data_IF_691766850088
#
_entry.id   IF_691766850088
#
_cell.length_a   1.000
_cell.length_b   1.000
_cell.length_c   1.000
_cell.angle_alpha   90.00
_cell.angle_beta   90.00
_cell.angle_gamma   90.00
#
_symmetry.space_group_name_H-M   'P 1'
#
loop_
_entity.id
_entity.type
_entity.pdbx_description
1 polymer ?
#
# COMPACT_ATOMS: atom_id res chain seq x y z
N UNK A 1 -70.95 22.12 -14.02
CA UNK A 1 -70.06 22.04 -12.87
C UNK A 1 -68.54 21.25 -12.88
N UNK A 2 -68.12 20.51 -13.81
CA UNK A 2 -66.79 19.95 -13.84
C UNK A 2 -65.91 20.87 -14.21
N UNK A 3 -66.80 21.78 -15.10
CA UNK A 3 -65.51 23.26 -15.45
C UNK A 3 -64.75 24.34 -14.72
N UNK A 4 -65.58 24.41 -13.61
CA UNK A 4 -65.09 25.18 -12.20
C UNK A 4 -63.83 24.72 -11.98
N UNK A 5 -64.09 23.61 -11.78
CA UNK A 5 -62.99 22.94 -10.78
C UNK A 5 -61.60 22.97 -11.01
N UNK A 6 -61.13 23.43 -12.64
CA UNK A 6 -59.81 23.67 -13.52
C UNK A 6 -60.29 24.68 -13.83
N UNK A 7 -60.22 25.41 -13.74
CA UNK A 7 -60.20 27.01 -13.53
C UNK A 7 -59.20 27.86 -12.62
N UNK A 8 -58.37 27.49 -11.72
CA UNK A 8 -57.12 28.17 -10.92
C UNK A 8 -56.22 28.60 -11.86
N UNK A 9 -56.17 29.54 -12.90
CA UNK A 9 -54.65 29.76 -13.77
C UNK A 9 -53.28 29.74 -12.47
N UNK A 10 -54.00 29.96 -11.12
CA UNK A 10 -52.23 30.00 -10.45
C UNK A 10 -51.79 28.82 -9.97
N UNK A 11 -52.96 27.80 -9.97
CA UNK A 11 -52.48 26.71 -9.62
C UNK A 11 -51.84 25.82 -10.57
N UNK A 12 -51.55 26.26 -12.20
CA UNK A 12 -51.21 25.68 -13.00
C UNK A 12 -49.76 26.38 -13.09
N UNK A 13 -49.36 27.44 -12.64
CA UNK A 13 -47.92 27.89 -12.70
C UNK A 13 -47.01 27.37 -11.84
N UNK A 14 -47.92 27.16 -10.46
CA UNK A 14 -47.26 26.69 -9.38
C UNK A 14 -46.66 25.13 -9.31
N UNK A 15 -47.28 24.32 -10.18
CA UNK A 15 -47.28 22.92 -10.48
C UNK A 15 -46.16 22.33 -11.38
N UNK A 16 -45.88 23.36 -12.38
CA UNK A 16 -44.46 23.57 -13.39
C UNK A 16 -43.24 23.94 -12.73
N UNK A 17 -43.79 25.12 -12.02
CA UNK A 17 -42.38 25.81 -10.77
C UNK A 17 -42.13 24.56 -9.58
N UNK A 18 -42.75 24.06 -9.00
CA UNK A 18 -42.59 23.01 -7.68
C UNK A 18 -41.67 21.81 -9.27
N UNK A 19 -42.39 21.10 -10.25
CA UNK A 19 -41.79 19.84 -10.86
C UNK A 19 -40.13 20.80 -10.93
N UNK A 20 -39.73 22.04 -11.31
CA UNK A 20 -38.58 22.00 -11.57
C UNK A 20 -37.24 22.49 -10.74
N UNK A 21 -38.28 22.77 -9.58
CA UNK A 21 -37.50 22.71 -8.11
C UNK A 21 -37.17 21.07 -7.89
N UNK A 22 -37.90 20.17 -7.56
CA UNK A 22 -38.04 19.00 -7.53
C UNK A 22 -36.91 18.25 -8.91
N UNK A 23 -36.57 18.53 -9.42
CA UNK A 23 -35.63 18.15 -10.64
C UNK A 23 -34.60 18.74 -10.32
N UNK A 24 -34.00 19.67 -10.01
CA UNK A 24 -32.42 20.89 -9.81
C UNK A 24 -32.36 20.00 -8.25
N UNK A 25 -32.96 19.75 -7.41
CA UNK A 25 -32.97 18.92 -6.08
C UNK A 25 -32.90 17.94 -6.01
N UNK A 26 -33.05 16.85 -6.81
CA UNK A 26 -32.57 15.29 -7.16
C UNK A 26 -31.46 15.46 -7.89
N UNK A 27 -31.28 15.91 -9.58
CA UNK A 27 -29.88 16.07 -9.54
C UNK A 27 -28.82 16.78 -8.89
N UNK A 28 -28.96 17.40 -8.61
CA UNK A 28 -27.85 17.99 -7.02
C UNK A 28 -27.58 17.09 -6.10
N UNK A 29 -28.81 16.49 -5.67
CA UNK A 29 -28.27 15.06 -4.55
C UNK A 29 -27.75 14.12 -4.93
N UNK A 30 -28.31 13.71 -6.10
CA UNK A 30 -27.70 12.76 -6.90
C UNK A 30 -26.29 13.06 -7.68
N UNK A 31 -25.92 13.86 -8.21
CA UNK A 31 -24.43 14.39 -7.96
C UNK A 31 -23.80 14.45 -6.82
N UNK A 32 -24.42 14.92 -5.60
CA UNK A 32 -23.35 15.45 -4.35
C UNK A 32 -22.99 13.65 -4.03
N UNK A 33 -23.91 12.76 -4.26
CA UNK A 33 -23.74 11.46 -3.83
C UNK A 33 -22.81 10.45 -4.41
N UNK A 34 -23.10 10.77 -5.77
CA UNK A 34 -21.70 10.27 -6.78
C UNK A 34 -20.63 10.64 -7.02
N UNK A 35 -20.64 12.20 -6.37
CA UNK A 35 -19.46 13.08 -6.25
C UNK A 35 -18.72 11.93 -5.20
N UNK A 36 -19.32 12.04 -4.12
CA UNK A 36 -18.92 11.13 -2.74
C UNK A 36 -18.31 9.96 -2.55
N UNK A 37 -18.82 9.06 -3.74
CA UNK A 37 -18.66 7.92 -4.32
C UNK A 37 -17.54 7.75 -5.33
N UNK A 38 -17.32 8.82 -5.93
CA UNK A 38 -16.02 8.95 -6.70
C UNK A 38 -15.31 9.11 -6.07
N UNK A 39 -14.83 10.16 -5.16
CA UNK A 39 -14.24 10.56 -4.35
C UNK A 39 -13.70 9.32 -3.79
N UNK A 40 -14.37 9.08 -2.16
CA UNK A 40 -14.12 7.39 -1.95
C UNK A 40 -13.39 5.77 -2.52
N UNK A 41 -14.07 6.06 -3.75
CA UNK A 41 -13.31 4.72 -4.90
C UNK A 41 -12.20 5.21 -5.48
N UNK A 42 -11.80 6.72 -5.46
CA UNK A 42 -10.17 7.14 -5.51
C UNK A 42 -9.57 7.03 -4.59
N UNK A 43 -10.12 6.76 -3.37
CA UNK A 43 -9.11 6.27 -2.15
C UNK A 43 -8.82 5.00 -2.18
N UNK A 44 -9.64 4.26 -2.89
CA UNK A 44 -9.72 2.62 -2.58
C UNK A 44 -8.96 1.83 -3.85
N UNK A 45 -8.54 2.65 -4.90
CA UNK A 45 -7.35 1.99 -5.79
C UNK A 45 -6.10 2.39 -5.09
N UNK A 46 -6.00 1.61 -4.35
CA UNK A 46 -5.64 1.51 -3.61
C UNK A 46 -3.96 0.63 -3.96
N UNK A 47 -3.01 1.04 -3.88
CA UNK A 47 -1.28 0.13 -3.37
C UNK A 47 -2.02 -1.27 -3.38
N UNK A 48 -1.70 -1.43 -4.96
CA UNK A 48 -2.04 -3.02 -4.32
C UNK A 48 -0.30 -3.13 -4.41
N UNK A 49 -0.17 -4.46 -3.49
CA UNK A 49 1.41 -4.74 -3.45
C UNK A 49 1.71 -5.52 -4.40
N UNK A 50 3.45 -4.48 -5.07
CA UNK A 50 3.96 -4.86 -6.46
C UNK A 50 4.04 -6.71 -6.04
N UNK A 51 4.15 -6.92 -7.12
CA UNK A 51 4.22 -8.46 -8.12
C UNK A 51 5.70 -8.29 -7.72
N UNK A 52 6.52 -8.67 -7.17
CA UNK A 52 7.89 -9.07 -6.86
C UNK A 52 8.74 -10.13 -6.44
N UNK A 53 9.33 -11.05 -7.29
CA UNK A 53 9.86 -12.25 -6.69
C UNK A 53 11.65 -11.88 -6.05
N UNK A 54 11.65 -11.79 -5.26
CA UNK A 54 12.60 -12.05 -4.33
C UNK A 54 13.30 -13.33 -3.96
N UNK A 55 14.26 -13.46 -4.53
CA UNK A 55 15.37 -14.60 -4.13
C UNK A 55 16.06 -14.68 -2.74
N UNK A 56 16.57 -15.64 -1.99
CA UNK A 56 17.29 -15.84 -0.84
C UNK A 56 18.35 -16.64 -1.12
N UNK A 57 19.43 -16.08 -0.93
CA UNK A 57 20.85 -16.64 -1.33
C UNK A 57 21.10 -16.78 -0.13
N UNK A 58 21.80 -17.87 0.68
CA UNK A 58 22.79 -18.61 1.86
C UNK A 58 24.01 -18.59 1.37
N UNK A 59 25.56 -18.06 1.76
CA UNK A 59 26.70 -18.59 1.61
C UNK A 59 27.37 -19.75 2.64
N UNK A 60 26.55 -19.82 3.35
CA UNK A 60 27.21 -20.91 4.52
C UNK A 60 28.15 -20.18 5.50
N UNK A 61 28.60 -18.88 5.50
CA UNK A 61 29.09 -18.66 6.32
C UNK A 61 28.17 -17.29 6.92
N UNK A 62 26.92 -17.82 7.21
CA UNK A 62 25.80 -17.27 7.45
C UNK A 62 25.43 -15.79 7.62
N UNK A 63 25.67 -15.31 6.11
CA UNK A 63 25.06 -14.36 5.50
C UNK A 63 24.06 -14.76 4.31
N UNK A 64 23.04 -14.23 4.75
CA UNK A 64 21.88 -13.91 3.25
C UNK A 64 21.71 -12.75 2.61
N UNK A 65 21.63 -13.02 1.05
CA UNK A 65 21.65 -12.22 0.26
C UNK A 65 20.25 -12.43 -0.18
N UNK A 66 19.54 -11.11 -0.52
CA UNK A 66 18.30 -10.84 -0.60
C UNK A 66 18.41 -10.19 -1.98
N UNK A 67 17.93 -10.92 -3.53
CA UNK A 67 17.83 -10.09 -4.53
C UNK A 67 16.61 -10.41 -5.35
N UNK A 68 16.48 -9.01 -5.34
CA UNK A 68 15.05 -8.81 -6.78
C UNK A 68 14.93 -9.22 -8.10
N UNK A 69 14.85 -10.29 -7.76
CA UNK A 69 15.19 -11.60 -9.12
C UNK A 69 14.06 -11.43 -10.39
N UNK A 70 13.23 -10.33 -10.41
CA UNK A 70 12.06 -10.17 -11.01
C UNK A 70 10.61 -9.38 -10.59
N UNK A 71 9.83 -8.79 -11.70
CA UNK A 71 8.65 -8.46 -11.37
C UNK A 71 8.59 -7.16 -10.89
N UNK A 72 7.83 -6.33 -10.55
CA UNK A 72 7.28 -4.45 -10.29
C UNK A 72 8.76 -4.25 -9.26
N UNK A 73 8.82 -2.47 -9.86
CA UNK A 73 9.66 -2.49 -8.71
C UNK A 73 9.02 -1.84 -7.41
N UNK A 74 9.90 -1.58 -6.37
CA UNK A 74 9.14 -1.66 -5.06
C UNK A 74 10.35 -0.27 -4.68
N UNK A 75 9.50 0.55 -4.00
CA UNK A 75 9.94 1.70 -3.46
C UNK A 75 10.38 1.22 -2.59
N UNK A 76 11.58 1.78 -2.12
CA UNK A 76 12.36 1.47 -1.24
C UNK A 76 11.84 1.55 0.74
N UNK A 77 11.62 2.55 0.90
CA UNK A 77 10.67 3.35 1.96
C UNK A 77 9.50 2.60 2.29
N UNK A 78 8.78 1.64 1.42
CA UNK A 78 7.43 0.46 1.64
C UNK A 78 8.04 -0.56 2.15
N UNK A 79 9.96 -1.02 2.22
CA UNK A 79 10.09 -2.27 2.28
C UNK A 79 10.74 -2.46 3.48
N UNK A 80 10.06 -3.64 4.50
CA UNK A 80 10.86 -3.87 5.36
C UNK A 80 11.42 -5.36 5.43
N UNK A 81 12.55 -5.58 6.10
CA UNK A 81 12.97 -6.74 6.15
C UNK A 81 12.96 -7.42 7.78
N UNK A 82 12.48 -8.62 8.13
CA UNK A 82 12.51 -8.64 9.47
C UNK A 82 13.11 -10.29 9.42
N UNK A 83 13.96 -10.30 10.36
CA UNK A 83 14.43 -11.60 10.83
C UNK A 83 13.99 -12.04 12.53
N UNK A 84 13.50 -12.90 12.40
CA UNK A 84 12.90 -13.29 13.70
C UNK A 84 11.80 -12.45 14.50
N UNK A 85 11.15 -11.76 14.00
CA UNK A 85 10.26 -10.73 14.09
C UNK A 85 10.71 -9.72 14.62
N UNK A 86 12.29 -9.11 14.45
CA UNK A 86 13.06 -8.25 14.45
C UNK A 86 13.37 -7.31 13.07
N UNK A 87 13.00 -6.35 13.09
CA UNK A 87 13.05 -5.39 11.61
C UNK A 87 14.43 -5.10 11.65
N UNK A 88 15.22 -5.46 10.60
CA UNK A 88 16.81 -5.97 10.53
C UNK A 88 17.11 -4.55 9.51
N UNK A 89 15.84 -4.44 8.38
CA UNK A 89 16.24 -3.49 7.36
C UNK A 89 15.16 -2.74 7.59
N UNK A 90 15.01 -1.42 7.13
CA UNK A 90 13.87 -0.42 6.56
C UNK A 90 14.13 0.55 5.94
N UNK A 91 13.83 0.65 4.88
CA UNK A 91 13.83 1.58 3.73
C UNK A 91 13.60 3.35 4.10
N UNK A 92 12.81 3.22 4.56
CA UNK A 92 13.22 4.82 5.64
C UNK A 92 14.14 5.06 6.65
N UNK A 93 14.22 4.54 7.15
CA UNK A 93 15.67 4.38 7.91
C UNK A 93 16.48 3.01 8.45
N UNK A 94 18.05 3.34 7.72
CA UNK A 94 18.42 2.44 7.73
C UNK A 94 19.61 2.33 8.63
N UNK A 95 19.04 2.30 10.06
CA UNK A 95 19.07 2.59 11.77
C UNK A 95 18.54 1.23 12.36
N UNK A 96 17.58 0.70 11.78
CA UNK A 96 16.80 -0.06 12.46
C UNK A 96 17.03 -1.28 13.30
N UNK A 97 18.32 -1.89 13.22
CA UNK A 97 18.94 -2.55 14.20
C UNK A 97 20.82 -2.90 13.71
N UNK A 98 21.08 -2.59 15.03
CA UNK A 98 22.19 -1.87 15.24
C UNK A 98 22.64 -3.25 16.11
N UNK A 99 23.76 -4.04 16.47
CA UNK A 99 24.14 -4.76 17.19
C UNK A 99 25.83 -4.53 17.90
N UNK A 100 25.98 -3.73 18.75
CA UNK A 100 27.47 -2.62 19.03
C UNK A 100 27.93 -2.01 18.21
N UNK A 101 26.88 -1.36 17.43
CA UNK A 101 26.94 -0.16 16.63
C UNK A 101 27.51 -0.55 14.81
N UNK A 102 27.43 -1.70 14.95
CA UNK A 102 27.88 -2.30 13.28
C UNK A 102 26.70 -2.60 12.83
N UNK A 103 26.83 -2.34 11.24
CA UNK A 103 25.30 -2.42 10.53
C UNK A 103 25.10 -3.73 10.34
N UNK A 104 24.43 -4.42 10.65
CA UNK A 104 23.91 -5.80 10.25
C UNK A 104 23.52 -6.13 8.57
N UNK A 105 23.40 -4.94 7.91
CA UNK A 105 23.28 -5.58 6.45
C UNK A 105 24.88 -4.62 5.48
N UNK A 106 25.25 -5.39 4.00
CA UNK A 106 26.24 -4.67 3.25
C UNK A 106 25.70 -4.78 1.98
N UNK A 107 26.39 -3.77 1.49
CA UNK A 107 25.21 -3.02 0.14
C UNK A 107 23.87 -3.32 0.34
N UNK A 108 23.43 -2.37 0.68
CA UNK A 108 21.67 -2.13 0.84
C UNK A 108 20.90 -1.68 -0.16
N UNK A 109 19.83 -1.79 -0.25
CA UNK A 109 19.08 -1.26 -1.40
C UNK A 109 18.79 0.33 -0.44
N UNK A 110 20.22 0.96 -1.20
CA UNK A 110 20.11 2.66 -0.85
C UNK A 110 19.34 3.16 -1.91
N UNK A 111 18.75 2.94 -2.81
CA UNK A 111 18.11 3.85 -3.66
C UNK A 111 16.56 3.89 -3.44
N UNK A 112 16.05 4.77 -3.83
CA UNK A 112 14.55 5.50 -3.94
C UNK A 112 13.85 4.04 -4.60
N UNK A 113 14.04 3.28 -5.26
CA UNK A 113 13.71 2.21 -5.84
C UNK A 113 14.84 0.96 -5.69
N UNK A 114 13.96 -0.13 -5.51
CA UNK A 114 14.51 -1.28 -5.45
C UNK A 114 13.86 -1.88 -7.13
N UNK A 115 15.23 -2.41 -7.94
CA UNK A 115 14.63 -2.92 -9.19
C UNK A 115 15.25 -4.16 -9.16
N UNK A 116 15.34 -4.74 -10.29
CA UNK A 116 15.49 -6.09 -10.54
C UNK A 116 17.02 -6.46 -10.88
N UNK A 117 17.66 -7.02 -9.83
CA UNK A 117 19.32 -7.11 -9.76
C UNK A 117 19.65 -6.48 -8.55
N UNK A 118 19.05 -5.66 -7.74
CA UNK A 118 19.02 -5.09 -6.66
C UNK A 118 19.18 -6.21 -5.43
N UNK A 119 20.19 -5.78 -5.23
CA UNK A 119 20.93 -7.06 -3.58
C UNK A 119 20.66 -6.58 -2.59
N UNK A 120 20.23 -7.15 -1.53
CA UNK A 120 20.51 -7.01 0.03
C UNK A 120 21.13 -7.80 0.80
N UNK A 121 22.44 -7.93 1.42
CA UNK A 121 23.45 -8.43 2.15
C UNK A 121 22.88 -8.28 3.39
N UNK A 122 22.72 -9.35 4.40
CA UNK A 122 22.57 -9.28 6.09
C UNK A 122 23.74 -10.05 6.49
N UNK A 123 24.34 -9.83 7.58
CA UNK A 123 25.66 -10.54 7.79
C UNK A 123 24.54 -11.09 9.84
N UNK A 124 24.64 -12.15 10.03
CA UNK A 124 23.92 -12.91 10.54
C UNK A 124 25.31 -12.68 11.97
N UNK A 125 26.35 -13.00 11.74
CA UNK A 125 26.90 -13.32 13.02
C UNK A 125 26.93 -11.65 14.01
N UNK A 126 26.53 -10.78 13.31
CA UNK A 126 26.39 -9.05 14.08
C UNK A 126 24.69 -9.09 14.75
N UNK A 127 23.57 -10.38 14.44
CA UNK A 127 22.21 -10.25 14.79
C UNK A 127 22.26 -11.99 15.86
N UNK A 128 23.11 -12.97 15.56
CA UNK A 128 22.68 -14.18 16.16
C UNK A 128 21.60 -14.53 15.83
N UNK A 129 20.84 -14.34 14.71
CA UNK A 129 19.84 -15.06 14.13
C UNK A 129 19.53 -16.25 13.67
N UNK A 130 20.42 -17.42 13.25
CA UNK A 130 20.32 -18.30 12.95
C UNK A 130 19.30 -18.94 13.00
N UNK A 131 18.40 -19.46 12.16
CA UNK A 131 17.47 -20.65 12.03
C UNK A 131 16.09 -19.77 12.33
N UNK A 132 16.22 -18.18 12.45
CA UNK A 132 14.89 -17.37 11.87
C UNK A 132 14.29 -17.42 10.86
N UNK A 133 13.33 -17.28 10.79
CA UNK A 133 12.61 -16.97 9.13
C UNK A 133 13.34 -15.40 9.16
N UNK A 134 13.26 -15.26 7.57
CA UNK A 134 13.86 -14.24 7.12
C UNK A 134 12.37 -13.62 6.05
N UNK A 135 11.99 -12.71 6.34
CA UNK A 135 10.50 -11.87 6.03
C UNK A 135 11.08 -10.82 5.14
N UNK A 136 10.08 -10.81 3.94
CA UNK A 136 10.68 -9.27 2.82
C UNK A 136 8.88 -8.45 3.57
N UNK A 137 8.58 -7.84 4.07
CA UNK A 137 7.61 -6.82 4.10
C UNK A 137 6.99 -6.00 3.15
N UNK A 138 5.86 -5.86 2.17
CA UNK A 138 5.83 -4.33 1.88
C UNK A 138 5.07 -3.67 2.97
N UNK A 139 4.98 -2.81 3.21
CA UNK A 139 4.08 -2.01 4.03
C UNK A 139 3.26 -0.80 2.74
N UNK A 140 1.98 -0.49 2.97
CA UNK A 140 1.23 0.23 2.03
C UNK A 140 1.41 1.71 3.22
N UNK A 141 1.66 2.47 1.66
CA UNK A 141 1.62 4.10 2.05
C UNK A 141 0.93 4.42 2.35
N UNK A 142 -0.31 4.55 1.60
CA UNK A 142 -1.44 4.79 2.73
C UNK A 142 -2.27 4.29 4.08
N UNK A 143 -1.67 3.13 4.17
CA UNK A 143 -1.68 2.50 5.96
C UNK A 143 -2.72 1.77 5.49
N UNK A 144 -2.54 1.12 6.76
CA UNK A 144 -3.63 -0.32 6.90
C UNK A 144 -3.60 -1.37 6.19
N UNK A 145 -2.45 -1.83 5.57
CA UNK A 145 -2.11 -2.83 5.35
C UNK A 145 -0.78 -3.26 5.00
N UNK A 146 0.04 -4.49 5.61
CA UNK A 146 1.37 -5.36 4.91
C UNK A 146 0.91 -6.63 4.26
N UNK A 147 1.99 -6.76 3.47
CA UNK A 147 1.99 -7.97 2.61
C UNK A 147 3.22 -8.36 2.58
N UNK A 148 3.67 -10.19 3.05
CA UNK A 148 4.76 -10.73 2.76
C UNK A 148 4.77 -10.89 1.33
N UNK A 149 5.90 -10.62 0.85
CA UNK A 149 6.38 -10.67 -0.70
C UNK A 149 7.22 -11.82 -0.39
N UNK A 150 8.31 -11.98 0.25
CA UNK A 150 8.49 -13.16 0.23
C UNK A 150 9.34 -13.53 1.69
N UNK A 151 9.01 -15.05 2.11
CA UNK A 151 9.96 -15.67 3.52
C UNK A 151 10.55 -16.77 3.24
N UNK A 152 11.69 -16.87 3.49
CA UNK A 152 12.83 -17.93 4.28
C UNK A 152 13.13 -18.25 5.30
N UNK A 153 13.30 -19.78 5.76
CA UNK A 153 13.91 -20.10 6.99
C UNK A 153 15.69 -19.59 7.06
N UNK A 154 16.12 -19.02 7.75
CA UNK A 154 17.67 -18.93 7.85
C UNK A 154 18.31 -20.75 8.23
N UNK A 155 18.96 -21.31 7.42
CA UNK A 155 19.50 -22.45 7.38
C UNK A 155 20.84 -22.09 8.77
N UNK A 156 20.38 -23.25 10.12
CA UNK A 156 21.45 -23.30 10.96
C UNK A 156 22.80 -23.70 10.84
#
# INVERSE_FOLDING_TARGET
>A
MFKELFADDNERGVSPVIGVILMVAITVILAAVIGAFVLGLGDQVSTQAPQASIGFSFDGNGNVSLAHEGGDDITTSEIEVLVGGNVIYNGSNTTAYNVDGSSPYVNDWSGSTISTGDTLKIAPDVIGMNGEDVRVVWNNPSGGSSNVLAERRWPN
#
